data_IF_109326876351
#
_entry.id   IF_109326876351
#
_cell.length_a   1.000
_cell.length_b   1.000
_cell.length_c   1.000
_cell.angle_alpha   90.00
_cell.angle_beta   90.00
_cell.angle_gamma   90.00
#
_symmetry.space_group_name_H-M   'P 1'
#
loop_
_entity.id
_entity.type
_entity.pdbx_description
1 polymer ?
#
# COMPACT_ATOMS: atom_id res chain seq x y z
N UNK A 1 -1.48 9.81 22.15
CA UNK A 1 -2.69 9.18 21.34
C UNK A 1 -3.46 10.45 21.46
N UNK A 2 -2.97 11.38 20.02
CA UNK A 2 -4.32 12.20 19.61
C UNK A 2 -5.83 11.79 19.42
N UNK A 3 -6.63 12.41 20.16
CA UNK A 3 -8.00 12.53 20.03
C UNK A 3 -8.57 12.00 18.78
N UNK A 4 -9.29 11.14 18.49
CA UNK A 4 -9.81 10.84 16.84
C UNK A 4 -8.71 10.46 16.15
N UNK A 5 -7.13 9.65 16.20
CA UNK A 5 -6.51 9.11 15.34
C UNK A 5 -6.57 7.57 15.89
N UNK A 6 -6.28 6.88 14.98
CA UNK A 6 -5.82 5.14 15.34
C UNK A 6 -5.20 4.63 13.85
N UNK A 7 -4.24 3.58 14.38
CA UNK A 7 -3.63 2.62 13.73
C UNK A 7 -4.01 2.07 13.04
N UNK A 8 -4.22 1.67 11.59
CA UNK A 8 -4.63 0.80 10.50
C UNK A 8 -3.17 0.14 10.45
N UNK A 9 -3.28 -1.53 11.23
CA UNK A 9 -1.90 -2.31 10.96
C UNK A 9 -2.93 -3.26 9.44
N UNK A 10 -2.24 -3.38 8.26
CA UNK A 10 -3.00 -3.95 7.52
C UNK A 10 -1.56 -5.09 7.09
N UNK A 11 -1.45 -6.39 6.98
CA UNK A 11 -0.73 -7.47 6.14
C UNK A 11 -1.06 -8.26 4.93
N UNK A 12 -0.27 -7.95 3.96
CA UNK A 12 -0.19 -8.16 2.83
C UNK A 12 0.62 -9.36 2.35
N UNK A 13 0.23 -9.96 1.18
CA UNK A 13 0.64 -10.73 0.48
C UNK A 13 0.84 -10.72 -1.18
N UNK A 14 1.87 -10.02 -1.55
CA UNK A 14 1.71 -9.62 -3.10
C UNK A 14 2.71 -10.96 -4.02
N UNK A 15 1.57 -11.83 -4.92
CA UNK A 15 2.13 -12.21 -6.28
C UNK A 15 2.41 -11.37 -7.33
N UNK A 16 3.63 -12.05 -7.80
CA UNK A 16 4.11 -11.17 -8.91
C UNK A 16 4.09 -12.46 -9.91
N UNK A 17 2.95 -12.66 -10.78
CA UNK A 17 2.74 -13.71 -12.04
C UNK A 17 3.68 -13.22 -13.03
N UNK A 18 4.17 -11.83 -13.14
CA UNK A 18 4.54 -11.63 -14.22
C UNK A 18 6.20 -11.96 -14.60
N UNK A 19 6.50 -12.34 -16.37
CA UNK A 19 7.74 -12.40 -16.42
C UNK A 19 9.43 -11.18 -15.98
N UNK A 20 9.00 -10.03 -15.21
CA UNK A 20 9.52 -9.24 -15.49
C UNK A 20 9.31 -8.79 -13.60
N UNK A 21 10.58 -8.25 -13.43
CA UNK A 21 10.76 -7.20 -11.81
C UNK A 21 9.70 -6.23 -11.77
N UNK A 22 8.98 -6.36 -10.71
CA UNK A 22 8.14 -4.76 -10.49
C UNK A 22 8.69 -4.11 -8.92
N UNK A 23 9.38 -2.98 -9.58
CA UNK A 23 9.61 -2.02 -8.96
C UNK A 23 9.09 -0.78 -9.58
N UNK A 24 9.38 0.65 -8.04
CA UNK A 24 8.53 1.64 -8.68
C UNK A 24 9.15 2.58 -9.03
N UNK A 25 10.31 2.03 -8.89
CA UNK A 25 11.41 3.61 -8.98
C UNK A 25 11.81 4.25 -8.04
N UNK A 26 12.76 5.08 -8.43
CA UNK A 26 13.78 5.75 -6.97
C UNK A 26 12.67 7.08 -7.20
N UNK A 27 12.39 7.81 -5.68
CA UNK A 27 11.79 8.05 -4.89
C UNK A 27 10.33 8.14 -5.27
N UNK A 28 9.64 6.50 -5.31
CA UNK A 28 8.33 6.05 -5.16
C UNK A 28 8.06 5.57 -4.11
N UNK A 29 6.57 5.40 -3.85
CA UNK A 29 6.20 4.15 -3.05
C UNK A 29 5.33 4.07 -3.55
N UNK A 30 5.15 2.41 -2.85
CA UNK A 30 4.36 1.59 -3.78
C UNK A 30 2.19 1.26 -3.20
N UNK A 31 2.43 1.80 -1.95
CA UNK A 31 1.85 1.69 -1.03
C UNK A 31 1.07 2.89 -0.44
N UNK A 32 -0.14 3.35 -0.76
CA UNK A 32 -0.81 4.23 0.07
C UNK A 32 -2.39 4.29 0.09
N UNK A 33 -2.54 4.55 1.87
CA UNK A 33 -3.99 4.65 2.04
C UNK A 33 -4.67 6.21 1.18
N UNK A 34 -5.57 5.95 0.88
CA UNK A 34 -6.42 6.40 -0.38
C UNK A 34 -7.72 7.05 0.74
N UNK A 35 -7.97 8.52 1.38
CA UNK A 35 -8.87 8.94 2.05
C UNK A 35 -9.27 9.98 1.45
N UNK A 36 -10.44 10.16 0.96
CA UNK A 36 -11.14 11.65 0.16
C UNK A 36 -10.41 12.06 -0.77
N UNK A 37 -9.56 11.13 -1.35
CA UNK A 37 -8.69 11.69 -2.46
C UNK A 37 -7.46 11.75 -2.30
N UNK A 38 -7.33 12.32 -0.88
CA UNK A 38 -5.38 12.17 -0.71
C UNK A 38 -4.99 10.73 -0.18
N UNK A 39 -3.43 10.89 -0.75
CA UNK A 39 -2.54 9.47 -0.48
C UNK A 39 -1.60 9.99 0.56
N UNK A 40 -2.14 9.02 1.25
CA UNK A 40 -0.76 9.67 3.09
C UNK A 40 -0.07 8.21 2.54
N UNK A 41 1.30 8.51 3.36
CA UNK A 41 2.13 7.41 3.58
C UNK A 41 1.78 6.41 4.73
N UNK A 42 2.61 5.01 4.37
CA UNK A 42 2.90 4.36 5.85
C UNK A 42 3.68 5.12 6.47
N UNK A 43 3.07 5.10 8.19
CA UNK A 43 3.91 5.38 8.99
C UNK A 43 5.48 3.97 9.47
N UNK A 44 4.89 2.88 9.00
CA UNK A 44 5.89 1.44 9.00
C UNK A 44 6.00 0.80 7.91
N UNK A 45 6.43 0.41 7.15
CA UNK A 45 6.39 -0.23 5.92
C UNK A 45 7.29 -1.96 6.09
N UNK A 46 7.08 -2.79 6.02
CA UNK A 46 7.88 -4.32 5.81
C UNK A 46 8.22 -4.57 4.64
N UNK A 47 7.22 -4.93 3.17
CA UNK A 47 7.00 -5.08 2.22
C UNK A 47 8.62 -4.53 1.37
N UNK A 48 8.77 -5.36 0.48
CA UNK A 48 10.03 -5.28 -0.25
C UNK A 48 9.84 -3.64 -0.90
N UNK A 49 11.36 -3.42 -0.91
CA UNK A 49 11.22 -2.43 -2.30
C UNK A 49 10.53 -3.21 -3.79
N UNK A 50 11.02 -4.21 -3.98
CA UNK A 50 10.35 -4.76 -5.02
C UNK A 50 9.58 -6.47 -5.20
N UNK A 51 9.39 -6.53 -6.03
CA UNK A 51 8.84 -8.18 -6.17
C UNK A 51 9.18 -8.72 -7.25
N UNK A 52 10.32 -9.50 -7.31
CA UNK A 52 11.19 -10.80 -8.53
C UNK A 52 9.63 -11.22 -9.74
N UNK A 53 10.46 -11.31 -10.45
CA UNK A 53 9.84 -12.23 -11.84
C UNK A 53 9.31 -13.09 -11.02
N UNK A 54 8.03 -13.69 -10.85
CA UNK A 54 7.20 -15.30 -10.48
C UNK A 54 7.45 -15.40 -9.18
N UNK A 55 7.65 -14.13 -8.26
CA UNK A 55 7.76 -14.45 -6.92
C UNK A 55 6.18 -14.81 -6.55
N UNK A 56 6.18 -15.68 -5.14
CA UNK A 56 4.61 -15.85 -5.05
C UNK A 56 4.89 -15.78 -3.46
N UNK A 57 3.51 -14.78 -2.76
CA UNK A 57 3.24 -14.95 -1.06
C UNK A 57 4.13 -14.19 -0.74
N UNK A 58 4.53 -13.05 -1.14
CA UNK A 58 6.09 -12.06 -0.92
C UNK A 58 5.12 -11.29 0.26
N UNK A 59 4.93 -11.57 1.57
CA UNK A 59 4.17 -11.11 2.82
C UNK A 59 5.20 -9.45 3.07
N UNK A 60 4.30 -8.80 4.05
CA UNK A 60 4.20 -7.77 4.48
C UNK A 60 3.49 -6.99 5.43
N UNK A 61 3.85 -6.78 6.56
CA UNK A 61 3.05 -5.36 7.07
C UNK A 61 3.34 -4.00 7.14
N UNK A 62 1.83 -3.61 6.92
CA UNK A 62 1.81 -1.71 6.52
C UNK A 62 0.85 -1.32 7.66
N UNK A 63 1.87 -0.36 8.18
CA UNK A 63 0.89 0.57 9.35
C UNK A 63 0.84 2.06 8.55
N UNK A 64 -0.44 2.16 8.76
CA UNK A 64 -1.08 3.86 8.81
C UNK A 64 -2.05 4.41 9.91
N UNK A 65 -1.38 5.48 9.99
CA UNK A 65 -1.95 6.59 10.69
C UNK A 65 -3.06 7.72 10.31
N UNK A 66 -4.56 7.02 10.77
CA UNK A 66 -5.93 7.95 10.16
C UNK A 66 -6.79 7.88 11.03
N UNK A 67 -7.51 8.68 10.44
CA UNK A 67 -8.85 9.20 11.55
C UNK A 67 -9.61 7.88 11.93
N UNK A 68 -9.85 7.52 13.50
CA UNK A 68 -10.96 6.50 14.20
C UNK A 68 -12.33 6.50 13.57
N UNK A 69 -12.40 5.33 13.94
CA UNK A 69 -13.91 4.86 13.48
C UNK A 69 -14.24 4.76 11.84
N UNK A 70 -12.86 4.53 10.99
CA UNK A 70 -13.13 4.96 9.36
C UNK A 70 -13.73 3.13 9.44
N UNK A 71 -14.69 3.15 8.37
CA UNK A 71 -15.57 2.36 7.76
C UNK A 71 -15.54 1.67 6.25
N UNK A 72 -14.52 2.30 6.07
CA UNK A 72 -13.55 1.36 4.65
C UNK A 72 -12.60 2.55 4.18
N UNK A 73 -11.43 1.73 3.45
CA UNK A 73 -10.39 2.30 3.51
C UNK A 73 -10.07 1.86 1.51
N UNK A 74 -9.20 3.02 1.35
CA UNK A 74 -8.83 2.87 -0.46
C UNK A 74 -7.80 2.32 -0.40
N UNK A 75 -6.92 1.08 -0.36
CA UNK A 75 -5.09 1.01 -0.53
C UNK A 75 -5.10 1.63 -2.16
N UNK A 76 -4.29 2.29 -2.68
CA UNK A 76 -3.77 2.47 -4.06
C UNK A 76 -2.19 1.89 -3.58
N UNK A 77 -2.25 1.21 -4.99
CA UNK A 77 -1.22 0.07 -5.16
C UNK A 77 -0.37 0.33 -6.47
N UNK A 78 1.07 -0.04 -6.30
CA UNK A 78 2.39 0.64 -7.74
C UNK A 78 1.83 2.35 -7.81
N UNK A 79 1.83 2.93 -7.18
CA UNK A 79 1.60 4.31 -7.02
C UNK A 79 2.80 5.43 -8.02
N UNK A 80 2.88 5.49 -9.30
CA UNK A 80 4.09 5.66 -10.18
C UNK A 80 3.05 6.80 -11.14
N UNK A 81 4.32 8.32 -10.66
CA UNK A 81 3.44 9.53 -11.50
C UNK A 81 3.16 9.13 -13.25
N UNK A 82 3.93 7.77 -13.48
CA UNK A 82 3.30 7.74 -15.32
C UNK A 82 2.76 6.79 -15.08
N UNK A 83 1.86 6.54 -16.62
CA UNK A 83 0.80 5.75 -17.07
C UNK A 83 0.89 4.01 -16.18
N UNK A 84 -0.42 3.76 -15.59
CA UNK A 84 -0.05 2.40 -14.85
C UNK A 84 -1.11 2.08 -13.63
N UNK A 85 -1.20 2.98 -12.81
CA UNK A 85 -2.03 3.03 -11.75
C UNK A 85 -2.82 2.08 -11.93
N UNK A 86 -3.08 0.97 -10.71
CA UNK A 86 -4.19 0.26 -10.57
C UNK A 86 -4.72 0.49 -9.44
N UNK A 87 -5.99 1.24 -9.01
CA UNK A 87 -6.82 1.26 -7.47
C UNK A 87 -7.73 -0.18 -6.98
N UNK A 88 -7.59 -0.44 -5.73
CA UNK A 88 -7.94 -1.23 -5.32
C UNK A 88 -8.99 -1.00 -4.06
N UNK A 89 -10.27 -1.17 -4.33
CA UNK A 89 -11.20 -0.73 -3.37
C UNK A 89 -10.87 -2.32 -2.21
N UNK A 90 -10.81 -1.56 -0.73
CA UNK A 90 -11.15 -3.00 0.35
C UNK A 90 -12.23 -2.40 1.12
N UNK A 91 -13.10 -3.00 1.17
CA UNK A 91 -13.90 -2.99 2.27
C UNK A 91 -13.80 -3.71 3.43
N UNK A 92 -13.82 -3.25 4.77
CA UNK A 92 -13.63 -3.75 6.23
C UNK A 92 -14.87 -4.21 6.74
#
# INVERSE_FOLDING_TARGET
>A
MKAGRQFYVLNFSVDNPNGVDVSPGLGFDYIRLVINGNNLPPIDNTLPYGFKAGSHGIGGRVVYMAQAGMKSLTIGFLLQLVQGQHNYPVNV
#
